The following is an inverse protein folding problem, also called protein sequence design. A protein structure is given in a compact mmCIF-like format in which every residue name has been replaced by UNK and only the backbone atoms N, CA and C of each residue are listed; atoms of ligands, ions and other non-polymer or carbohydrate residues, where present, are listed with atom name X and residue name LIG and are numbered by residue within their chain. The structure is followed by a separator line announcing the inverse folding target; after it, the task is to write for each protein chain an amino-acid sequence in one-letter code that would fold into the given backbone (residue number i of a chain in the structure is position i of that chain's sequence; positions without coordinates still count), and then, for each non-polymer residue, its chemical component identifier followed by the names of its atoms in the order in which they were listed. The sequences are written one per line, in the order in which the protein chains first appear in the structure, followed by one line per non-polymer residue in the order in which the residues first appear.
data_IF_860183953479
#
_entry.id   IF_860183953479
#
_cell.length_a   1.000
_cell.length_b   1.000
_cell.length_c   1.000
_cell.angle_alpha   90.00
_cell.angle_beta   90.00
_cell.angle_gamma   90.00
#
_symmetry.space_group_name_H-M   'P 1'
#
loop_
_entity.id
_entity.type
_entity.pdbx_description
1 polymer ?
#
# COMPACT_ATOMS: atom_id res chain seq x y z
N UNK A 1 -20.43 0.74 -7.83
CA UNK A 1 -19.13 0.19 -7.39
C UNK A 1 -19.86 -0.23 -6.36
N UNK A 2 -20.04 -1.83 -6.42
CA UNK A 2 -20.91 -2.37 -5.47
C UNK A 2 -20.27 -2.32 -4.04
N UNK A 3 -20.75 -2.88 -2.93
CA UNK A 3 -20.31 -2.82 -1.43
C UNK A 3 -19.01 -2.99 -1.43
N UNK A 4 -19.30 -4.70 -2.42
CA UNK A 4 -18.09 -5.93 -2.50
C UNK A 4 -17.05 -5.26 -3.03
N UNK A 5 -17.03 -4.33 -4.03
CA UNK A 5 -15.92 -3.55 -4.62
C UNK A 5 -15.39 -2.23 -3.75
N UNK A 6 -16.32 -1.74 -3.17
CA UNK A 6 -15.69 -1.09 -2.37
C UNK A 6 -14.91 -1.88 -1.08
N UNK A 7 -14.73 -2.43 -1.07
CA UNK A 7 -14.43 -3.05 0.18
C UNK A 7 -13.22 -3.81 -0.26
N UNK A 8 -13.51 -4.42 -1.65
CA UNK A 8 -12.10 -4.80 -2.03
C UNK A 8 -11.10 -3.54 -2.63
N UNK A 9 -11.95 -2.48 -3.18
CA UNK A 9 -10.58 -1.23 -3.50
C UNK A 9 -9.97 -0.46 -1.68
N UNK A 10 -10.70 -1.09 -0.44
CA UNK A 10 -10.19 -0.73 0.61
C UNK A 10 -9.49 -1.30 1.51
N UNK A 11 -9.75 -2.80 1.15
CA UNK A 11 -8.74 -3.53 1.20
C UNK A 11 -6.97 -3.19 0.77
N UNK A 12 -7.23 -3.01 -0.78
CA UNK A 12 -5.82 -3.48 -1.33
C UNK A 12 -5.16 -1.83 -1.49
N UNK A 13 -5.66 -0.87 -1.11
CA UNK A 13 -5.29 0.48 -1.45
C UNK A 13 -4.93 1.17 0.02
N UNK A 14 -5.44 0.87 1.08
CA UNK A 14 -5.31 1.30 2.75
C UNK A 14 -4.97 0.26 3.26
N UNK A 15 -4.87 -0.82 3.14
CA UNK A 15 -4.54 -2.14 3.81
C UNK A 15 -3.72 -3.11 3.49
N UNK A 16 -3.61 -3.01 2.21
CA UNK A 16 -2.36 -3.41 1.25
C UNK A 16 -3.00 -4.87 0.48
N UNK A 17 -3.83 -5.30 1.16
CA UNK A 17 -4.06 -7.06 0.59
C UNK A 17 -6.03 -7.21 1.30
N UNK A 18 -6.87 -8.19 0.68
CA UNK A 18 -7.79 -8.24 1.48
C UNK A 18 -7.51 -9.93 2.43
N UNK A 19 -6.74 -10.56 2.02
CA UNK A 19 -6.26 -11.33 3.49
C UNK A 19 -5.84 -10.73 4.47
N UNK A 20 -5.06 -9.82 4.31
CA UNK A 20 -4.89 -8.41 5.50
C UNK A 20 -6.00 -8.37 6.65
N UNK A 21 -6.94 -7.64 5.43
CA UNK A 21 -8.39 -6.82 5.88
C UNK A 21 -8.82 -8.01 6.86
N UNK A 22 -9.15 -9.33 6.08
CA UNK A 22 -10.05 -10.68 6.78
C UNK A 22 -9.24 -10.73 8.42
N UNK A 23 -8.25 -10.86 8.70
CA UNK A 23 -7.07 -10.93 9.47
C UNK A 23 -7.76 -9.43 10.87
N UNK A 24 -7.50 -8.68 10.01
CA UNK A 24 -7.89 -7.13 10.71
C UNK A 24 -9.34 -7.22 11.69
N UNK A 25 -10.16 -7.56 10.47
CA UNK A 25 -11.59 -7.75 10.97
C UNK A 25 -11.87 -9.04 12.08
N UNK A 26 -11.16 -9.78 12.46
CA UNK A 26 -10.86 -10.98 12.81
C UNK A 26 -11.71 -12.10 12.45
N UNK A 27 -11.35 -12.80 10.96
CA UNK A 27 -12.40 -13.08 10.57
C UNK A 27 -11.47 -14.25 9.49
N UNK A 28 -12.25 -15.44 9.27
CA UNK A 28 -11.45 -16.49 7.80
C UNK A 28 -11.62 -15.69 6.99
N UNK A 29 -10.78 -15.92 5.81
CA UNK A 29 -10.69 -15.41 4.49
C UNK A 29 -12.16 -15.69 3.85
N UNK A 30 -12.90 -16.90 3.29
CA UNK A 30 -14.10 -17.16 3.24
C UNK A 30 -15.19 -16.32 3.95
N UNK A 31 -15.16 -15.93 5.03
CA UNK A 31 -16.36 -14.94 5.52
C UNK A 31 -16.52 -13.87 4.82
N UNK A 32 -14.85 -13.26 4.85
CA UNK A 32 -14.68 -11.91 4.06
C UNK A 32 -15.55 -12.02 2.50
N UNK A 33 -15.15 -13.56 1.94
CA UNK A 33 -15.59 -13.06 0.57
C UNK A 33 -17.18 -12.82 0.37
N UNK A 34 -18.13 -13.26 1.15
CA UNK A 34 -19.63 -13.17 1.28
C UNK A 34 -19.65 -11.99 1.16
N UNK A 35 -19.06 -11.10 1.77
CA UNK A 35 -19.33 -9.34 1.36
C UNK A 35 -18.17 -8.98 0.09
N UNK A 36 -17.31 -9.12 -0.34
CA UNK A 36 -17.03 -9.05 -1.98
C UNK A 36 -17.18 -9.55 -2.65
N UNK A 37 -18.37 -10.50 -2.47
CA UNK A 37 -19.45 -10.55 -4.13
C UNK A 37 -20.67 -10.68 -3.59
N UNK A 38 -21.09 -9.45 -2.62
CA UNK A 38 -22.38 -8.80 -2.75
C UNK A 38 -23.35 -10.01 -1.76
N UNK A 39 -22.89 -11.42 -1.49
CA UNK A 39 -23.82 -12.15 -1.18
C UNK A 39 -24.69 -11.64 -0.11
N UNK A 40 -23.80 -11.19 1.21
CA UNK A 40 -24.59 -10.25 2.43
C UNK A 40 -23.89 -8.89 2.41
N UNK A 41 -24.76 -7.93 3.22
CA UNK A 41 -24.22 -6.69 4.16
C UNK A 41 -23.87 -6.94 4.89
N UNK A 42 -22.69 -6.35 5.28
CA UNK A 42 -21.82 -5.84 6.86
C UNK A 42 -22.60 -5.36 7.68
N UNK A 43 -22.62 -6.00 8.74
CA UNK A 43 -24.02 -5.79 9.95
C UNK A 43 -23.06 -4.80 10.67
N UNK A 44 -23.75 -4.58 11.59
CA UNK A 44 -23.29 -3.63 12.50
C UNK A 44 -21.64 -3.66 13.54
N UNK A 45 -21.84 -4.86 14.06
CA UNK A 45 -20.16 -4.89 14.45
C UNK A 45 -19.23 -4.93 13.13
N UNK A 46 -19.56 -5.25 12.05
CA UNK A 46 -18.09 -5.54 10.95
C UNK A 46 -17.92 -4.08 10.68
N UNK A 47 -19.30 -3.50 10.19
CA UNK A 47 -18.93 -1.65 10.20
C UNK A 47 -18.30 -0.89 11.04
N UNK A 48 -18.70 -1.17 12.43
CA UNK A 48 -17.81 -0.70 13.74
C UNK A 48 -16.19 -1.10 13.33
N UNK A 49 -15.82 -2.32 13.54
CA UNK A 49 -14.43 -2.77 12.79
C UNK A 49 -13.65 -1.85 11.69
N UNK A 50 -14.88 -1.69 10.32
CA UNK A 50 -13.97 -0.94 9.78
C UNK A 50 -13.79 -0.03 9.50
N UNK A 51 -14.99 0.59 10.48
CA UNK A 51 -14.71 2.17 10.93
C UNK A 51 -13.60 2.72 11.47
N UNK A 52 -13.11 1.97 12.57
CA UNK A 52 -12.02 1.74 13.79
C UNK A 52 -10.78 1.39 12.86
N UNK A 53 -10.63 0.45 11.50
CA UNK A 53 -9.62 0.42 10.56
C UNK A 53 -9.71 1.63 9.62
N UNK A 54 -10.66 2.84 9.84
CA UNK A 54 -9.84 3.92 8.93
C UNK A 54 -11.48 4.26 7.72
N UNK A 55 -12.11 3.01 7.41
CA UNK A 55 -13.49 2.60 6.50
C UNK A 55 -14.25 4.08 6.96
N UNK A 56 -14.41 4.99 5.70
CA UNK A 56 -15.82 5.75 5.21
C UNK A 56 -17.11 4.94 5.49
N UNK A 57 -17.42 4.53 6.39
CA UNK A 57 -18.92 3.94 6.80
C UNK A 57 -20.31 4.45 5.35
N UNK A 58 -19.68 6.04 4.75
CA UNK A 58 -20.78 6.57 4.88
C UNK A 58 -20.68 6.32 2.84
N UNK A 59 -19.49 6.50 2.72
CA UNK A 59 -18.89 5.93 1.40
C UNK A 59 -19.10 4.29 0.81
N UNK A 60 -18.96 3.74 1.50
CA UNK A 60 -19.30 2.27 1.79
C UNK A 60 -20.63 1.73 1.45
N UNK A 61 -21.19 2.51 2.33
CA UNK A 61 -23.24 2.14 2.19
C UNK A 61 -23.65 3.27 1.19
N UNK A 62 -22.71 4.02 0.74
CA UNK A 62 -23.72 4.96 -0.52
C UNK A 62 -23.63 4.23 -1.56
N UNK A 63 -24.37 4.87 -3.16
CA UNK A 63 -24.02 4.07 -4.40
C UNK A 63 -23.34 5.04 -5.17
N UNK A 64 -21.71 6.18 -3.90
CA UNK A 64 -21.34 7.22 -4.97
C UNK A 64 -19.90 6.14 -5.14
N UNK A 65 -19.33 5.76 -6.41
CA UNK A 65 -18.36 5.56 -7.07
C UNK A 65 -16.81 6.34 -6.63
N UNK A 66 -16.99 7.36 -5.87
CA UNK A 66 -16.02 8.23 -5.56
C UNK A 66 -15.02 7.99 -3.95
N UNK A 67 -14.05 7.07 -4.26
CA UNK A 67 -14.01 7.29 -2.86
C UNK A 67 -13.69 8.62 -1.49
N UNK A 68 -14.19 8.32 -0.59
CA UNK A 68 -13.99 9.91 0.33
C UNK A 68 -12.42 10.18 -0.24
N UNK A 69 -12.40 11.60 -0.18
CA UNK A 69 -11.22 12.20 -0.55
C UNK A 69 -10.22 11.52 0.97
N UNK A 70 -9.06 11.17 0.29
CA UNK A 70 -8.04 10.98 1.18
C UNK A 70 -7.80 11.90 2.53
N UNK A 71 -7.79 11.05 4.19
CA UNK A 71 -7.81 12.00 4.63
C UNK A 71 -6.50 13.11 4.77
N UNK A 72 -6.59 14.35 5.76
CA UNK A 72 -5.14 14.69 5.73
C UNK A 72 -4.52 14.20 6.40
N UNK A 73 -4.74 13.44 7.77
CA UNK A 73 -3.49 12.29 8.29
C UNK A 73 -2.89 11.64 7.55
N UNK A 74 -4.10 10.99 6.56
CA UNK A 74 -3.64 9.71 5.58
C UNK A 74 -2.75 10.25 4.67
N UNK A 75 -2.88 11.39 3.82
CA UNK A 75 -2.07 12.34 3.28
C UNK A 75 -0.75 12.04 3.91
N UNK A 76 -0.69 12.68 5.38
CA UNK A 76 1.07 12.90 5.48
C UNK A 76 1.55 11.66 5.87
N UNK A 77 1.02 10.55 6.56
CA UNK A 77 1.81 9.57 6.84
C UNK A 77 2.18 9.47 5.49
N UNK A 78 1.27 9.20 4.26
CA UNK A 78 2.03 8.99 2.72
C UNK A 78 3.05 9.49 2.19
N UNK A 79 3.09 11.00 2.96
CA UNK A 79 3.92 11.95 2.61
C UNK A 79 5.76 11.48 3.55
N UNK A 80 5.18 11.22 4.55
CA UNK A 80 6.48 10.85 5.75
C UNK A 80 6.94 9.89 5.01
N UNK A 81 6.34 8.84 4.68
CA UNK A 81 6.80 7.33 3.99
C UNK A 81 7.52 7.54 2.77
N UNK A 82 7.00 8.42 1.87
CA UNK A 82 7.77 8.58 0.20
C UNK A 82 8.73 9.66 0.48
N UNK A 83 8.98 10.37 1.53
CA UNK A 83 10.53 10.89 1.96
C UNK A 83 11.13 10.54 2.51
N UNK A 84 11.21 8.82 3.54
CA UNK A 84 11.93 8.11 4.11
C UNK A 84 12.35 7.15 2.98
N UNK A 85 11.20 7.02 1.71
CA UNK A 85 11.64 6.06 0.75
C UNK A 85 12.55 7.00 -0.26
N UNK A 86 12.20 8.00 -0.65
CA UNK A 86 13.41 8.85 -1.40
C UNK A 86 14.64 9.29 -0.69
N UNK A 87 15.16 9.20 0.72
CA UNK A 87 16.03 9.20 1.45
C UNK A 87 17.15 7.78 1.07
N UNK A 88 16.36 7.07 1.34
CA UNK A 88 16.80 5.51 1.04
C UNK A 88 17.51 5.60 -0.51
N UNK A 89 16.59 5.72 -1.15
CA UNK A 89 17.42 5.74 -2.45
C UNK A 89 18.50 6.63 -3.10
N UNK A 90 17.89 8.20 -2.23
CA UNK A 90 19.38 8.89 -2.31
C UNK A 90 20.21 8.05 -2.07
N UNK A 91 20.58 7.65 -1.08
CA UNK A 91 21.39 7.07 -0.06
C UNK A 91 22.15 5.62 -1.02
N UNK A 92 21.34 5.00 -1.49
CA UNK A 92 21.89 3.67 -2.46
C UNK A 92 22.07 4.11 -3.64
N UNK A 93 21.53 5.35 -4.61
CA UNK A 93 22.71 5.97 -5.73
C UNK A 93 23.97 6.11 -5.50
N UNK A 94 24.41 6.89 -4.23
CA UNK A 94 25.12 7.73 -3.84
C UNK A 94 26.44 6.46 -3.84
N UNK A 95 26.05 5.49 -2.99
CA UNK A 95 26.67 4.38 -3.06
C UNK A 95 27.15 3.77 -4.21
N UNK A 96 26.23 3.67 -5.30
CA UNK A 96 26.52 2.82 -6.39
C UNK A 96 27.47 3.80 -7.21
N UNK A 97 27.07 5.31 -7.02
CA UNK A 97 28.19 6.16 -7.85
C UNK A 97 29.49 6.25 -6.93
N UNK A 98 29.98 6.01 -6.05
CA UNK A 98 31.41 5.40 -5.85
C UNK A 98 31.73 4.33 -6.14
N UNK A 99 30.94 3.30 -5.95
CA UNK A 99 31.58 1.81 -6.59
C UNK A 99 31.63 2.59 -8.14
N UNK A 100 31.23 2.96 -9.06
CA UNK A 100 31.11 2.94 -10.13
C UNK A 100 32.17 3.63 -10.82
N UNK A 101 32.59 4.83 -10.01
CA UNK A 101 33.87 5.18 -9.49
C UNK A 101 35.27 4.60 -9.37
N UNK A 102 35.10 3.61 -8.41
CA UNK A 102 36.39 3.19 -8.29
C UNK A 102 36.60 1.46 -9.54
N UNK A 103 35.58 1.38 -9.64
CA UNK A 103 35.59 0.36 -11.18
C UNK A 103 36.58 1.08 -12.11
N UNK A 104 35.85 2.31 -12.45
CA UNK A 104 36.73 3.22 -13.24
C UNK A 104 38.10 3.27 -13.37
N UNK A 105 38.29 3.39 -12.23
CA UNK A 105 39.50 3.84 -11.36
C UNK A 105 40.83 2.31 -11.81
N UNK A 106 40.40 1.29 -11.24
CA UNK A 106 40.59 0.13 -11.28
C UNK A 106 40.94 -0.48 -12.88
N UNK A 107 39.99 -0.04 -13.87
CA UNK A 107 40.32 -0.32 -15.17
C UNK A 107 40.99 0.63 -16.15
N UNK A 108 41.35 1.76 -15.23
CA UNK A 108 42.17 2.38 -15.41
C UNK A 108 43.91 2.64 -15.63
N UNK A 109 44.24 1.60 -14.16
CA UNK A 109 45.23 0.75 -13.57
C UNK A 109 45.97 -0.21 -13.95
N UNK A 110 44.99 -1.00 -15.11
CA UNK A 110 45.54 -2.14 -15.47
C UNK A 110 46.46 -2.10 -16.91
N UNK A 111 47.28 -2.56 -16.76
CA UNK A 111 48.99 -2.12 -17.81
C UNK A 111 47.99 -2.99 -18.92
N UNK A 112 48.01 -2.40 -20.27
CA UNK A 112 47.74 -3.02 -21.50
C UNK A 112 48.72 -4.40 -21.80
N UNK A 113 47.84 -5.82 -22.35
CA UNK A 113 48.57 -6.78 -22.14
C UNK A 113 49.96 -6.88 -23.44
N UNK A 114 51.13 -7.40 -23.11
CA UNK A 114 52.17 -6.69 -23.94
C UNK A 114 52.13 -7.67 -24.80
N UNK A 115 51.84 -7.24 -26.42
CA UNK A 115 51.82 -8.28 -27.66
C UNK A 115 53.20 -8.62 -27.53
#
# INVERSE_FOLDING_TARGET
MTIGEKLRFFAENYIGSVSKLAELLDMKPPSLYVYLNNESIPGGDILRKLKDLGCDINWLLTDDDKPPPETLESLQARLKQLEEENARLRDSIGRILLLAQEVNKQKKSKPKPKK
#
